data_IF_854021567713
#
_entry.id   IF_854021567713
#
_cell.length_a   1.000
_cell.length_b   1.000
_cell.length_c   1.000
_cell.angle_alpha   90.00
_cell.angle_beta   90.00
_cell.angle_gamma   90.00
#
_symmetry.space_group_name_H-M   'P 1'
#
loop_
_entity.id
_entity.type
_entity.pdbx_description
1 polymer ?
#
# COMPACT_ATOMS: atom_id res chain seq x y z
N UNK A 1 28.78 8.64 -9.73
CA UNK A 1 28.70 7.14 -8.89
C UNK A 1 28.68 6.62 -9.69
N UNK A 2 30.19 5.80 -9.64
CA UNK A 2 30.50 4.51 -10.46
C UNK A 2 29.08 3.25 -10.47
N UNK A 3 28.88 2.78 -11.54
CA UNK A 3 27.93 1.26 -11.14
C UNK A 3 28.34 0.20 -10.40
N UNK A 4 27.20 -0.14 -9.11
CA UNK A 4 27.96 -1.14 -8.45
C UNK A 4 28.77 -2.28 -8.92
N UNK A 5 29.53 -2.81 -8.38
CA UNK A 5 30.54 -3.87 -8.59
C UNK A 5 29.62 -5.39 -8.81
N UNK A 6 29.76 -5.99 -9.91
CA UNK A 6 28.84 -7.17 -9.99
C UNK A 6 29.55 -8.43 -9.74
N UNK A 7 29.46 -9.81 -9.05
CA UNK A 7 30.25 -10.85 -9.33
C UNK A 7 28.77 -12.09 -9.70
N UNK A 8 29.53 -12.28 -10.75
CA UNK A 8 29.04 -13.53 -12.15
C UNK A 8 28.57 -14.95 -10.98
N UNK A 9 27.20 -15.10 -10.94
CA UNK A 9 27.28 -16.73 -10.12
C UNK A 9 27.47 -17.61 -10.91
N UNK A 10 26.61 -17.26 -12.25
CA UNK A 10 26.29 -18.32 -13.17
C UNK A 10 25.30 -17.50 -14.89
N UNK A 11 25.56 -17.78 -15.40
CA UNK A 11 24.69 -17.46 -16.49
C UNK A 11 24.04 -16.23 -16.68
N UNK A 12 23.12 -16.72 -15.61
CA UNK A 12 22.33 -15.57 -15.69
C UNK A 12 21.84 -14.56 -13.95
N UNK A 13 22.49 -15.07 -13.06
CA UNK A 13 22.55 -14.78 -11.67
C UNK A 13 24.37 -14.26 -11.42
N UNK A 14 23.03 -12.97 -10.94
CA UNK A 14 24.68 -11.86 -10.88
C UNK A 14 24.99 -11.38 -9.13
N UNK A 15 25.68 -11.05 -8.25
CA UNK A 15 25.52 -10.04 -6.51
C UNK A 15 26.46 -9.60 -6.76
N UNK A 16 25.66 -8.20 -6.51
CA UNK A 16 26.28 -6.89 -5.71
C UNK A 16 26.75 -7.23 -4.36
N UNK A 17 28.11 -7.47 -4.17
CA UNK A 17 29.07 -7.93 -2.52
C UNK A 17 28.35 -7.46 -1.72
N UNK A 18 28.29 -7.98 -0.77
CA UNK A 18 27.79 -6.84 0.58
C UNK A 18 28.83 -6.07 0.93
N UNK A 19 30.22 -5.85 0.41
CA UNK A 19 30.79 -5.36 0.89
C UNK A 19 31.09 -4.08 -0.08
N UNK A 20 30.17 -3.61 -1.21
CA UNK A 20 30.46 -2.23 -1.80
C UNK A 20 29.62 -1.30 -1.11
N UNK A 21 28.99 -1.84 0.40
CA UNK A 21 28.55 -0.25 1.24
C UNK A 21 28.62 -0.79 2.65
N UNK A 22 29.10 0.10 3.05
CA UNK A 22 29.12 -0.74 5.11
C UNK A 22 27.93 -0.55 5.41
N UNK A 23 26.73 -0.18 5.03
CA UNK A 23 25.68 -0.21 5.46
C UNK A 23 25.05 -1.64 4.59
N UNK A 24 25.17 -2.13 4.07
CA UNK A 24 24.41 -3.19 3.75
C UNK A 24 24.53 -4.41 4.68
N UNK A 25 23.51 -4.98 4.56
CA UNK A 25 23.38 -5.64 5.75
C UNK A 25 23.32 -7.41 5.12
N UNK A 26 23.16 -7.67 3.88
CA UNK A 26 23.29 -8.75 3.07
C UNK A 26 23.71 -8.48 1.37
N UNK A 27 23.99 -9.40 0.79
CA UNK A 27 24.31 -9.08 -0.77
C UNK A 27 23.00 -8.49 -1.30
N UNK A 28 22.85 -7.86 -2.83
CA UNK A 28 21.80 -8.27 -3.48
C UNK A 28 22.14 -9.00 -4.65
N UNK A 29 20.96 -9.84 -5.02
CA UNK A 29 21.37 -10.62 -6.34
C UNK A 29 20.19 -10.36 -7.14
N UNK A 30 20.87 -10.18 -8.94
CA UNK A 30 20.29 -10.16 -9.64
C UNK A 30 19.94 -10.92 -10.53
N UNK A 31 18.97 -11.41 -11.09
CA UNK A 31 18.43 -12.31 -12.13
C UNK A 31 18.28 -11.40 -13.54
N UNK A 32 19.33 -12.13 -14.24
CA UNK A 32 19.20 -10.80 -15.74
C UNK A 32 20.33 -11.27 -16.35
N UNK A 33 20.66 -11.66 -17.83
CA UNK A 33 21.41 -12.03 -18.40
C UNK A 33 22.35 -10.58 -18.90
N UNK A 34 23.50 -10.70 -19.72
CA UNK A 34 24.16 -9.69 -20.02
C UNK A 34 23.71 -8.26 -20.89
N UNK A 35 22.43 -8.73 -21.27
CA UNK A 35 21.68 -7.80 -22.49
C UNK A 35 21.18 -6.81 -20.89
N UNK A 36 19.88 -7.72 -20.10
CA UNK A 36 19.32 -6.98 -19.46
C UNK A 36 20.41 -6.02 -18.39
N UNK A 37 21.69 -6.63 -17.93
CA UNK A 37 22.15 -6.43 -17.15
C UNK A 37 22.69 -4.59 -17.04
N UNK A 38 22.96 -4.67 -18.46
CA UNK A 38 23.43 -3.47 -19.39
C UNK A 38 22.45 -2.66 -19.19
N UNK A 39 20.74 -3.10 -19.59
CA UNK A 39 19.78 -1.88 -19.11
C UNK A 39 19.59 -1.40 -17.77
N UNK A 40 19.53 -2.50 -16.84
CA UNK A 40 19.76 -1.86 -15.24
C UNK A 40 20.89 -1.12 -15.18
N UNK A 41 21.58 -1.33 -15.87
CA UNK A 41 23.04 0.02 -15.90
C UNK A 41 22.81 1.09 -16.40
N UNK A 42 22.06 1.08 -16.83
CA UNK A 42 21.50 2.94 -17.41
C UNK A 42 20.83 3.82 -16.16
N UNK A 43 20.40 3.32 -15.43
CA UNK A 43 19.81 4.13 -14.68
C UNK A 43 20.36 3.81 -12.82
N UNK A 44 19.43 4.07 -12.11
CA UNK A 44 19.16 3.77 -10.44
C UNK A 44 19.28 2.10 -10.02
N UNK A 45 18.60 1.27 -10.97
CA UNK A 45 18.48 -0.20 -10.22
C UNK A 45 18.97 -0.59 -9.84
N UNK A 46 20.38 -0.66 -10.11
CA UNK A 46 21.58 -1.83 -9.19
C UNK A 46 21.73 -1.15 -8.08
N UNK A 47 21.69 0.46 -7.94
CA UNK A 47 22.06 1.03 -6.33
C UNK A 47 20.68 0.92 -5.79
N UNK A 48 19.70 0.77 -6.18
CA UNK A 48 18.42 0.46 -5.63
C UNK A 48 18.66 -0.66 -4.68
N UNK A 49 18.81 -1.73 -5.43
CA UNK A 49 19.16 -2.93 -5.38
C UNK A 49 20.43 -2.85 -3.91
N UNK A 50 21.14 -2.43 -4.16
CA UNK A 50 22.09 -2.19 -2.88
C UNK A 50 21.64 -1.73 -1.56
N UNK A 51 21.06 -0.47 -1.83
CA UNK A 51 20.22 0.46 -0.89
C UNK A 51 18.77 -0.78 -0.38
N UNK A 52 18.63 -1.71 -0.70
CA UNK A 52 17.31 -2.57 -0.39
C UNK A 52 17.99 -3.62 0.67
N UNK A 53 19.51 -3.77 0.41
CA UNK A 53 19.99 -4.80 1.45
C UNK A 53 20.73 -4.30 1.79
N UNK A 54 20.27 -2.65 2.86
CA UNK A 54 20.02 -2.22 4.13
C UNK A 54 19.45 -1.94 4.93
N UNK A 55 17.90 -2.40 4.70
CA UNK A 55 16.98 -2.42 5.36
C UNK A 55 17.33 -3.98 6.68
N UNK A 56 17.02 -3.09 7.50
CA UNK A 56 16.94 -4.02 9.14
C UNK A 56 16.38 -5.39 8.74
N UNK A 57 16.81 -6.42 9.34
CA UNK A 57 16.30 -7.67 9.68
C UNK A 57 15.98 -8.18 7.64
N UNK A 58 16.41 -7.79 7.08
CA UNK A 58 16.46 -8.26 5.55
C UNK A 58 17.36 -9.58 5.74
N UNK A 59 16.49 -10.63 5.08
CA UNK A 59 17.44 -11.98 4.89
C UNK A 59 17.69 -12.14 3.67
N UNK A 60 19.09 -12.81 3.72
CA UNK A 60 19.47 -13.46 2.55
C UNK A 60 20.60 -12.72 1.76
N UNK A 61 19.56 -12.34 0.75
CA UNK A 61 19.58 -10.92 -0.04
C UNK A 61 18.10 -10.17 -0.68
N UNK A 62 18.84 -9.07 -1.09
CA UNK A 62 17.82 -8.13 -2.04
C UNK A 62 18.01 -8.98 -3.35
N UNK A 63 16.61 -8.63 -3.97
CA UNK A 63 16.94 -9.77 -5.12
C UNK A 63 16.06 -8.75 -5.85
N UNK A 64 16.66 -8.41 -7.34
CA UNK A 64 16.17 -7.83 -8.51
C UNK A 64 15.81 -8.55 -9.49
N UNK A 65 14.80 -9.02 -10.08
CA UNK A 65 14.35 -9.61 -11.40
C UNK A 65 14.68 -9.12 -12.69
N UNK A 66 14.44 -10.39 -13.92
CA UNK A 66 15.21 -9.67 -14.99
C UNK A 66 14.40 -8.58 -15.74
N UNK A 67 13.10 -7.98 -14.71
CA UNK A 67 12.51 -7.09 -16.08
C UNK A 67 12.77 -5.45 -15.11
N UNK A 68 13.92 -5.66 -14.24
CA UNK A 68 14.00 -4.78 -12.80
C UNK A 68 14.40 -3.89 -13.49
N UNK A 69 14.06 -2.27 -13.19
CA UNK A 69 14.25 -0.73 -13.31
C UNK A 69 14.21 0.18 -12.23
N UNK A 70 15.23 1.32 -12.65
CA UNK A 70 14.38 1.89 -10.81
C UNK A 70 12.86 2.42 -11.01
N UNK A 71 12.72 2.41 -9.40
CA UNK A 71 11.35 2.42 -9.32
C UNK A 71 11.66 3.60 -7.63
N UNK A 72 10.79 3.43 -6.96
CA UNK A 72 10.57 4.24 -5.67
C UNK A 72 11.33 3.97 -4.47
N UNK A 73 12.75 3.86 -4.26
CA UNK A 73 13.73 3.34 -3.02
C UNK A 73 14.42 2.07 -3.57
N UNK A 74 12.83 1.24 -3.79
CA UNK A 74 13.31 -0.33 -4.35
C UNK A 74 13.24 0.03 -5.77
N UNK A 75 14.15 -0.85 -6.75
CA UNK A 75 13.67 -1.30 -8.05
C UNK A 75 12.32 -1.96 -7.85
N UNK A 76 11.65 -1.56 -9.44
CA UNK A 76 10.88 -2.19 -9.89
C UNK A 76 10.93 -3.75 -10.14
N UNK A 77 10.20 -4.62 -10.09
CA UNK A 77 11.08 -5.95 -10.08
C UNK A 77 11.73 -6.50 -8.78
N UNK A 78 12.07 -6.11 -7.88
CA UNK A 78 12.23 -5.85 -6.58
C UNK A 78 12.22 -6.38 -5.88
N UNK A 79 12.37 -7.60 -4.63
CA UNK A 79 12.11 -8.30 -3.62
C UNK A 79 12.98 -8.24 -2.83
N UNK A 80 12.03 -8.31 -1.39
CA UNK A 80 13.33 -8.32 0.28
C UNK A 80 12.10 -8.70 0.91
N UNK A 81 12.58 -9.79 1.49
CA UNK A 81 12.15 -10.18 2.90
C UNK A 81 12.76 -10.15 3.97
N UNK A 82 11.83 -9.50 5.00
CA UNK A 82 12.40 -8.71 5.98
C UNK A 82 11.91 -9.48 7.46
N UNK A 83 12.41 -9.69 8.64
CA UNK A 83 11.73 -10.08 9.69
C UNK A 83 10.44 -9.51 10.36
N UNK A 84 9.85 -10.25 10.68
CA UNK A 84 8.19 -9.69 11.07
C UNK A 84 8.23 -8.97 12.39
N UNK A 85 9.30 -9.02 13.06
CA UNK A 85 9.42 -8.49 14.74
C UNK A 85 10.62 -7.03 14.95
N UNK A 86 11.51 -7.66 14.23
CA UNK A 86 12.63 -6.47 14.00
C UNK A 86 12.76 -5.73 12.91
N UNK A 87 12.35 -6.33 11.98
CA UNK A 87 12.39 -5.93 10.49
C UNK A 87 11.34 -4.58 10.40
N UNK A 88 11.49 -4.10 8.67
CA UNK A 88 10.91 -2.88 8.51
C UNK A 88 9.99 -3.04 7.39
N UNK A 89 8.68 -2.74 7.13
CA UNK A 89 8.14 -2.22 6.14
C UNK A 89 8.36 -1.14 5.51
N UNK A 90 8.85 -0.94 3.98
CA UNK A 90 9.05 -0.10 3.30
C UNK A 90 7.89 -0.13 2.43
N UNK A 91 7.02 0.85 1.90
CA UNK A 91 6.12 1.39 0.74
C UNK A 91 6.35 1.59 -0.10
N UNK A 92 7.78 1.93 -0.35
CA UNK A 92 8.38 1.98 -1.42
C UNK A 92 8.66 0.60 -2.40
N UNK A 93 8.95 -0.56 -1.01
CA UNK A 93 8.77 -2.01 -1.69
C UNK A 93 8.16 -2.70 -2.51
N UNK A 94 7.02 -2.38 -1.82
CA UNK A 94 5.24 -2.79 -2.43
C UNK A 94 4.94 -1.87 -3.81
N UNK A 95 5.61 -0.45 -3.67
CA UNK A 95 4.59 0.24 -4.84
C UNK A 95 4.05 1.54 -4.87
N UNK A 96 3.23 2.68 -5.45
CA UNK A 96 2.20 3.56 -5.24
C UNK A 96 0.90 2.95 -5.39
N UNK A 97 1.18 1.89 -6.38
CA UNK A 97 -0.42 1.73 -6.47
C UNK A 97 -1.02 0.26 -6.22
N UNK A 98 -0.97 0.28 -4.89
CA UNK A 98 -1.96 -0.20 -3.73
C UNK A 98 -3.32 0.16 -3.82
N UNK A 99 -4.27 -0.53 -4.75
CA UNK A 99 -5.49 0.25 -4.36
C UNK A 99 -5.92 1.58 -4.76
N UNK A 100 -5.08 2.14 -5.51
CA UNK A 100 -5.13 3.75 -6.01
C UNK A 100 -6.85 3.70 -6.11
N UNK A 101 -7.44 4.72 -5.37
CA UNK A 101 -8.52 5.32 -5.91
C UNK A 101 -8.48 6.91 -5.62
N UNK A 102 -9.37 7.69 -6.77
CA UNK A 102 -9.79 9.05 -6.71
C UNK A 102 -10.05 9.58 -5.25
N UNK A 103 -9.07 10.56 -4.67
CA UNK A 103 -9.53 10.95 -3.15
C UNK A 103 -10.94 11.42 -2.78
N UNK A 104 -12.10 11.26 -3.84
CA UNK A 104 -13.38 11.42 -3.51
C UNK A 104 -14.04 9.91 -3.68
N UNK A 105 -13.30 9.45 -3.70
CA UNK A 105 -13.50 8.18 -3.14
C UNK A 105 -14.23 7.88 -1.62
N UNK A 106 -15.46 7.05 -1.88
CA UNK A 106 -16.06 7.35 -0.20
C UNK A 106 -15.45 5.91 0.24
N UNK A 107 -14.88 5.93 1.65
CA UNK A 107 -14.25 5.08 2.53
C UNK A 107 -14.98 4.58 3.92
N UNK A 108 -15.81 3.84 4.05
CA UNK A 108 -16.48 2.96 4.83
C UNK A 108 -15.74 3.06 6.39
N UNK A 109 -15.96 3.59 7.48
CA UNK A 109 -15.37 3.36 8.76
C UNK A 109 -16.54 2.51 9.43
N UNK A 110 -15.28 1.66 10.24
CA UNK A 110 -16.22 0.51 11.33
C UNK A 110 -17.32 1.09 12.07
N UNK A 111 -17.63 2.61 12.64
CA UNK A 111 -18.58 2.83 13.34
C UNK A 111 -19.76 3.40 11.97
N UNK A 112 -19.78 2.72 11.27
CA UNK A 112 -20.43 3.21 9.71
C UNK A 112 -20.56 4.40 9.11
N UNK A 113 -19.83 5.34 8.81
CA UNK A 113 -20.12 6.67 8.70
C UNK A 113 -18.60 6.79 7.45
N UNK A 114 -19.20 7.48 6.32
CA UNK A 114 -18.11 7.10 5.02
C UNK A 114 -17.61 8.35 5.06
N UNK A 115 -16.63 8.74 4.71
CA UNK A 115 -15.29 9.98 4.14
C UNK A 115 -14.89 9.62 3.14
N UNK A 116 -14.34 10.95 2.61
CA UNK A 116 -13.57 11.25 1.20
C UNK A 116 -12.25 10.42 1.50
N UNK A 117 -11.40 9.51 0.28
CA UNK A 117 -10.53 8.69 0.27
C UNK A 117 -9.40 9.91 1.28
N UNK A 118 -9.36 11.35 0.74
CA UNK A 118 -8.39 12.20 0.94
C UNK A 118 -8.70 13.02 2.31
N UNK A 119 -9.96 12.37 2.73
CA UNK A 119 -9.41 12.81 4.53
C UNK A 119 -9.33 12.01 4.99
N UNK A 120 -9.11 10.50 5.06
CA UNK A 120 -8.29 9.34 5.54
C UNK A 120 -6.59 9.67 6.00
N UNK A 121 -6.10 9.50 7.33
CA UNK A 121 -4.94 9.97 7.43
C UNK A 121 -4.39 8.51 8.73
N UNK A 122 -2.79 8.47 8.68
CA UNK A 122 -2.12 7.34 9.59
C UNK A 122 -2.82 7.33 10.81
N UNK A 123 -3.52 6.13 11.71
CA UNK A 123 -4.51 5.94 12.67
C UNK A 123 -5.58 5.96 12.62
N UNK A 124 -6.06 6.47 11.53
CA UNK A 124 -7.66 6.20 11.19
C UNK A 124 -8.10 4.71 10.77
N UNK A 125 -9.71 4.07 11.37
CA UNK A 125 -9.74 2.84 10.96
C UNK A 125 -10.82 3.01 9.99
N UNK A 126 -10.81 2.04 8.84
CA UNK A 126 -11.32 2.13 8.07
C UNK A 126 -11.63 0.49 7.71
N UNK A 127 -12.89 0.24 6.78
CA UNK A 127 -13.28 -1.26 6.90
C UNK A 127 -12.91 -1.70 5.39
N UNK A 128 -12.35 -3.09 5.71
CA UNK A 128 -11.47 -3.75 4.89
C UNK A 128 -12.20 -4.96 4.35
N UNK A 129 -12.46 -4.85 2.93
CA UNK A 129 -13.09 -6.61 2.67
C UNK A 129 -11.83 -7.35 1.90
N UNK A 130 -12.42 -8.87 2.82
CA UNK A 130 -11.79 -9.96 1.77
C UNK A 130 -13.05 -10.77 1.11
N UNK A 131 -12.47 -11.76 0.11
CA UNK A 131 -13.90 -12.55 0.04
C UNK A 131 -14.61 -13.35 0.55
N UNK A 132 -14.80 -12.84 2.09
CA UNK A 132 -15.59 -13.67 3.43
C UNK A 132 -16.00 -12.55 4.13
N UNK A 133 -15.23 -11.72 4.45
CA UNK A 133 -15.75 -10.30 5.64
C UNK A 133 -15.39 -9.25 5.67
N UNK A 134 -15.78 -8.46 6.44
CA UNK A 134 -15.14 -7.00 6.63
C UNK A 134 -14.41 -6.97 8.09
N UNK A 135 -13.20 -6.32 7.91
CA UNK A 135 -12.76 -6.26 8.86
C UNK A 135 -12.33 -4.49 9.54
N UNK A 136 -12.32 -4.13 10.41
CA UNK A 136 -11.47 -2.87 10.94
C UNK A 136 -10.07 -3.23 11.07
N UNK A 137 -9.31 -2.30 10.42
CA UNK A 137 -8.08 -1.84 9.99
C UNK A 137 -7.80 -0.90 10.04
N UNK A 138 -6.30 -0.49 10.67
CA UNK A 138 -5.73 1.01 11.09
C UNK A 138 -5.05 0.98 9.44
N UNK A 139 -5.25 2.69 9.11
CA UNK A 139 -4.47 2.89 8.12
C UNK A 139 -2.98 3.48 8.56
N UNK A 140 -2.09 2.51 7.97
CA UNK A 140 -0.76 2.68 8.32
C UNK A 140 0.22 3.90 7.49
N UNK A 141 -0.44 4.10 6.41
CA UNK A 141 0.20 4.95 5.27
C UNK A 141 -1.21 5.74 4.41
N UNK A 142 -1.04 7.04 3.84
CA UNK A 142 -1.54 7.59 3.01
C UNK A 142 -0.51 7.63 1.77
N UNK A 143 -0.44 7.54 0.53
CA UNK A 143 0.23 7.64 -0.70
C UNK A 143 -0.44 8.71 -1.83
N UNK A 144 -0.52 9.53 -2.68
CA UNK A 144 -0.89 10.30 -3.57
C UNK A 144 -0.04 10.04 -4.75
N UNK A 145 -0.33 10.02 -6.09
CA UNK A 145 -0.51 9.83 -7.47
C UNK A 145 -1.22 11.08 -7.76
N UNK A 146 -0.57 11.67 -9.07
CA UNK A 146 -1.08 12.47 -9.90
C UNK A 146 -1.64 11.48 -11.17
N UNK A 147 -2.99 11.32 -11.59
CA UNK A 147 -3.08 10.47 -13.01
C UNK A 147 -3.93 11.72 -13.75
N UNK A 148 -3.92 11.50 -15.20
CA UNK A 148 -5.01 12.31 -15.74
C UNK A 148 -5.92 11.35 -16.53
N UNK A 149 -5.75 10.31 -16.32
CA UNK A 149 -7.07 9.16 -17.31
C UNK A 149 -7.82 8.26 -16.19
N UNK A 150 -8.77 8.72 -16.17
CA UNK A 150 -9.51 7.00 -15.16
C UNK A 150 -10.18 6.38 -16.02
N UNK A 151 -10.60 5.34 -15.26
CA UNK A 151 -11.79 4.56 -16.07
C UNK A 151 -12.88 4.46 -15.13
N UNK A 152 -14.45 4.57 -15.48
CA UNK A 152 -15.66 4.17 -14.69
C UNK A 152 -15.75 2.97 -15.11
N UNK A 153 -16.46 2.88 -14.07
CA UNK A 153 -17.47 0.93 -13.97
C UNK A 153 -18.97 1.63 -13.20
N UNK A 154 -19.65 1.21 -14.18
CA UNK A 154 -21.42 1.10 -13.53
C UNK A 154 -21.44 -0.03 -13.66
N UNK A 155 -22.34 -0.24 -12.15
CA UNK A 155 -23.22 -1.17 -12.44
C UNK A 155 -24.66 -1.71 -12.52
N UNK A 156 -25.16 -2.48 -13.08
CA UNK A 156 -26.81 -2.41 -12.96
C UNK A 156 -27.28 -1.71 -11.49
N UNK A 157 -26.84 -2.17 -10.59
CA UNK A 157 -27.24 -1.66 -9.28
C UNK A 157 -26.70 -0.36 -8.75
N UNK A 158 -26.84 0.14 -9.93
CA UNK A 158 -26.38 2.13 -9.54
C UNK A 158 -25.04 2.37 -8.98
N UNK A 159 -24.77 1.35 -8.25
CA UNK A 159 -23.16 1.44 -8.06
C UNK A 159 -22.12 2.22 -8.71
N UNK A 160 -20.92 3.41 -8.56
CA UNK A 160 -19.72 3.56 -9.56
C UNK A 160 -18.61 3.13 -8.84
N UNK A 161 -17.64 2.78 -9.69
CA UNK A 161 -16.38 3.03 -8.98
C UNK A 161 -15.31 4.14 -10.44
N UNK A 162 -14.90 4.84 -9.95
CA UNK A 162 -13.90 5.38 -10.49
C UNK A 162 -12.37 5.51 -9.98
N UNK A 163 -11.50 5.01 -11.19
CA UNK A 163 -10.07 4.95 -11.10
C UNK A 163 -8.89 4.44 -12.17
N UNK A 164 -8.00 3.88 -12.18
CA UNK A 164 -6.89 3.59 -13.10
C UNK A 164 -7.00 2.38 -13.56
N UNK A 165 -6.26 2.24 -14.47
CA UNK A 165 -6.90 1.16 -15.96
C UNK A 165 -6.42 0.02 -15.20
N UNK A 166 -5.05 -0.13 -14.28
CA UNK A 166 -4.43 -0.89 -13.48
C UNK A 166 -4.94 -1.36 -12.33
N UNK A 167 -5.93 -0.68 -11.58
CA UNK A 167 -6.54 -1.00 -10.12
C UNK A 167 -7.54 -2.20 -10.46
N UNK A 168 -6.82 -3.23 -9.09
CA UNK A 168 -7.87 -4.44 -9.29
C UNK A 168 -8.87 -4.35 -8.80
N UNK A 169 -10.01 -4.60 -9.40
CA UNK A 169 -11.30 -4.77 -8.55
C UNK A 169 -11.58 -6.59 -8.21
N UNK A 170 -12.46 -6.82 -7.28
CA UNK A 170 -12.95 -8.23 -6.77
C UNK A 170 -13.81 -8.47 -8.28
N UNK A 171 -13.55 -9.56 -9.36
CA UNK A 171 -14.73 -10.84 -9.95
C UNK A 171 -14.80 -12.10 -9.39
N UNK A 172 -15.75 -12.65 -10.11
CA UNK A 172 -15.89 -14.53 -10.10
C UNK A 172 -14.75 -14.98 -9.91
N UNK A 173 -13.60 -14.77 -10.83
CA UNK A 173 -12.58 -15.17 -10.90
C UNK A 173 -11.17 -14.62 -10.18
N UNK A 174 -11.66 -13.94 -9.23
CA UNK A 174 -10.60 -13.39 -8.54
C UNK A 174 -10.67 -11.75 -8.74
N UNK A 175 -9.43 -11.71 -8.56
CA UNK A 175 -9.24 -9.75 -8.67
C UNK A 175 -8.43 -9.52 -10.06
N UNK A 176 -8.86 -8.45 -11.15
CA UNK A 176 -9.03 -8.31 -12.45
C UNK A 176 -8.54 -6.73 -12.32
N UNK A 177 -7.82 -6.43 -12.75
CA UNK A 177 -7.52 -4.81 -13.54
C UNK A 177 -9.46 -4.24 -13.97
N UNK A 178 -9.25 -3.05 -13.60
CA UNK A 178 -10.40 -2.77 -14.49
C UNK A 178 -10.32 -2.22 -15.77
N UNK A 179 -9.30 -2.12 -16.47
CA UNK A 179 -8.90 -1.89 -17.82
C UNK A 179 -9.19 -2.95 -18.36
N UNK A 180 -9.22 -4.49 -17.69
CA UNK A 180 -9.43 -5.08 -18.46
C UNK A 180 -10.51 -6.05 -18.75
N UNK A 181 -11.62 -5.42 -17.79
CA UNK A 181 -12.68 -5.66 -17.54
C UNK A 181 -13.53 -5.97 -19.00
N UNK A 182 -14.97 -6.44 -19.41
CA UNK A 182 -15.64 -6.34 -20.12
C UNK A 182 -17.26 -5.92 -19.89
N UNK A 183 -17.70 -5.44 -20.59
CA UNK A 183 -19.43 -5.08 -19.97
C UNK A 183 -19.84 -6.65 -19.91
N UNK A 184 -20.89 -6.74 -18.65
CA UNK A 184 -21.28 -7.71 -18.52
C UNK A 184 -20.67 -8.29 -17.25
N UNK A 185 -19.40 -8.63 -17.11
CA UNK A 185 -18.75 -9.00 -16.12
C UNK A 185 -19.29 -8.40 -14.62
N UNK A 186 -19.42 -9.58 -14.06
CA UNK A 186 -19.72 -9.20 -12.49
C UNK A 186 -18.43 -8.84 -11.36
N UNK A 187 -19.07 -7.67 -10.81
CA UNK A 187 -17.73 -7.47 -9.72
C UNK A 187 -18.41 -7.61 -7.89
N UNK A 188 -17.70 -7.68 -7.71
CA UNK A 188 -17.94 -7.52 -5.99
C UNK A 188 -18.59 -6.42 -5.59
N UNK A 189 -19.67 -6.29 -4.67
CA UNK A 189 -19.59 -5.40 -4.23
C UNK A 189 -19.99 -5.72 -2.62
N UNK A 190 -20.12 -4.40 -1.97
CA UNK A 190 -20.48 -4.15 -0.36
C UNK A 190 -21.70 -3.05 -0.58
N UNK A 191 -22.80 -3.45 -0.37
CA UNK A 191 -24.31 -3.19 -0.61
C UNK A 191 -24.78 -2.07 0.64
N UNK A 192 -23.49 -2.08 1.43
CA UNK A 192 -24.12 -0.80 3.19
C UNK A 192 -22.73 0.01 2.02
N UNK A 193 -23.21 1.42 2.21
CA UNK A 193 -22.11 2.23 1.59
C UNK A 193 -21.41 3.44 2.97
N UNK A 194 -22.58 3.49 3.95
CA UNK A 194 -22.94 3.93 5.35
C UNK A 194 -23.17 5.55 5.58
N UNK A 195 -23.44 5.83 6.40
CA UNK A 195 -23.99 7.73 6.22
C UNK A 195 -22.77 8.31 6.33
N UNK A 196 -23.25 9.26 5.79
CA UNK A 196 -22.32 10.81 4.93
C UNK A 196 -21.79 11.06 6.67
N UNK A 197 -20.66 11.39 6.50
CA UNK A 197 -19.75 11.90 8.31
C UNK A 197 -20.44 13.41 8.13
N UNK A 198 -20.55 13.50 9.46
CA UNK A 198 -21.15 15.47 9.93
C UNK A 198 -19.96 15.30 10.70
N UNK A 199 -19.70 16.58 10.50
CA UNK A 199 -18.72 16.93 11.96
C UNK A 199 -19.66 17.00 13.47
N UNK A 200 -19.57 16.47 14.79
CA UNK A 200 -20.65 16.51 15.72
C UNK A 200 -20.22 18.00 15.94
N UNK A 201 -21.44 18.73 16.41
CA UNK A 201 -21.21 20.02 17.27
C UNK A 201 -20.83 20.05 18.85
N UNK A 202 -20.21 20.31 19.08
CA UNK A 202 -19.72 20.51 20.38
C UNK A 202 -21.16 20.91 21.11
N UNK A 203 -21.98 20.07 21.93
CA UNK A 203 -22.86 20.38 22.85
C UNK A 203 -22.73 19.70 24.32
N UNK A 204 -23.76 19.97 25.08
CA UNK A 204 -23.28 19.44 26.61
C UNK A 204 -24.61 18.50 26.56
N UNK A 205 -24.14 16.94 26.38
CA UNK A 205 -25.36 16.02 26.57
C UNK A 205 -25.76 15.85 27.93
N UNK A 206 -25.28 16.15 29.14
CA UNK A 206 -25.82 16.15 30.17
C UNK A 206 -24.78 17.09 31.38
N UNK A 207 -25.86 18.08 31.65
CA UNK A 207 -24.81 19.17 32.46
C UNK A 207 -24.57 18.63 33.81
N UNK A 208 -23.38 19.09 34.58
CA UNK A 208 -23.25 18.36 36.02
C UNK A 208 -24.12 18.36 37.02
N UNK A 209 -25.02 19.07 36.64
CA UNK A 209 -26.41 19.16 37.62
C UNK A 209 -27.34 18.05 37.59
N UNK A 210 -27.27 17.34 36.52
CA UNK A 210 -27.97 16.15 35.92
C UNK A 210 -27.46 15.17 36.56
N UNK A 211 -26.15 14.71 37.39
CA UNK A 211 -26.13 13.92 38.32
C UNK A 211 -26.14 13.91 40.12
N UNK A 212 -26.77 12.76 40.41
CA UNK A 212 -27.44 12.93 41.84
C UNK A 212 -26.69 12.18 42.60
N UNK A 213 -26.38 12.56 44.30
CA UNK A 213 -25.52 11.70 45.07
C UNK A 213 -24.13 11.27 44.80
N UNK A 214 -23.74 10.00 44.93
CA UNK A 214 -22.29 9.44 44.58
C UNK A 214 -21.26 10.08 43.38
N UNK A 215 -22.26 9.76 42.33
CA UNK A 215 -21.35 10.43 40.88
C UNK A 215 -21.19 11.30 40.84
N UNK A 216 -22.48 12.74 41.36
CA UNK A 216 -21.92 14.34 41.51
C UNK A 216 -20.54 14.26 42.30
N UNK A 217 -20.32 13.61 43.40
CA UNK A 217 -19.18 13.70 44.22
C UNK A 217 -18.29 13.18 43.76
N UNK A 218 -18.16 12.50 42.39
CA UNK A 218 -17.01 11.07 42.08
C UNK A 218 -16.48 12.46 41.32
N UNK A 219 -17.71 13.13 40.37
CA UNK A 219 -17.20 13.80 38.82
C UNK A 219 -16.16 15.12 39.61
N UNK A 220 -16.73 15.64 40.84
CA UNK A 220 -15.83 16.88 41.21
C UNK A 220 -14.27 16.58 41.62
N UNK A 221 -14.00 15.20 41.67
CA UNK A 221 -12.35 14.64 42.20
C UNK A 221 -11.84 14.29 40.81
N UNK A 222 -12.23 14.33 39.73
CA UNK A 222 -11.80 14.55 38.52
C UNK A 222 -11.17 15.82 37.69
#
# INVERSE_FOLDING_TARGET
>A
MGAPPLRRIDEVRWEIPKEYRPYMAVPARIYADEGMLREMGKDLTLEQAANVASLRGIYKYSITLPDGHQGYGFPIGGVAATDAETGVISPGGVGYDINCLPGKTKVLTPLGYRLDLEKISPGDQVTVLNQHHAKPTETVLVLRRGERILKRIRTSAGFELVSTADHPVLTRKGMKEVGRLSVGEEVGLHPFEGVEFEEPQEFEILPEGSFRGRIAGELKRR
#
